data_IF_130472577216
#
_entry.id   IF_130472577216
#
_cell.length_a   1.000
_cell.length_b   1.000
_cell.length_c   1.000
_cell.angle_alpha   90.00
_cell.angle_beta   90.00
_cell.angle_gamma   90.00
#
_symmetry.space_group_name_H-M   'P 1'
#
loop_
_entity.id
_entity.type
_entity.pdbx_description
1 polymer ?
#
# COMPACT_ATOMS: atom_id res chain seq x y z
N UNK A 1 -8.84 -6.26 28.96
CA UNK A 1 -9.01 -5.39 27.79
C UNK A 1 -8.00 -6.28 26.78
N UNK A 2 -8.95 -7.49 26.34
CA UNK A 2 -8.68 -7.72 25.44
C UNK A 2 -8.57 -7.41 23.66
N UNK A 3 -7.67 -6.64 23.11
CA UNK A 3 -7.27 -6.51 21.86
C UNK A 3 -8.16 -7.20 20.83
N UNK A 4 -8.94 -7.73 21.46
CA UNK A 4 -9.30 -8.90 20.08
C UNK A 4 -9.77 -8.60 19.00
N UNK A 5 -9.03 -8.80 17.70
CA UNK A 5 -8.87 -8.38 16.45
C UNK A 5 -9.57 -9.43 16.15
N UNK A 6 -11.31 -9.49 15.52
CA UNK A 6 -12.02 -10.51 15.23
C UNK A 6 -11.56 -11.02 14.21
N UNK A 7 -11.06 -12.80 14.62
CA UNK A 7 -11.16 -13.82 13.50
C UNK A 7 -12.33 -14.03 12.63
N UNK A 8 -12.05 -14.05 11.18
CA UNK A 8 -13.53 -14.00 10.21
C UNK A 8 -14.26 -13.07 9.95
N UNK A 9 -13.70 -12.44 8.45
CA UNK A 9 -14.33 -12.42 8.12
C UNK A 9 -13.64 -10.80 6.75
N UNK A 10 -12.65 -11.51 6.17
CA UNK A 10 -12.70 -10.95 4.07
C UNK A 10 -13.12 -9.42 4.15
N UNK A 11 -12.00 -8.94 4.89
CA UNK A 11 -11.93 -7.37 4.26
C UNK A 11 -11.31 -7.49 2.99
N UNK A 12 -11.97 -7.74 1.81
CA UNK A 12 -11.98 -7.63 0.83
C UNK A 12 -10.88 -6.30 0.28
N UNK A 13 -9.51 -6.24 -0.01
CA UNK A 13 -8.37 -5.14 0.34
C UNK A 13 -9.12 -3.93 -0.41
N UNK A 14 -10.21 -3.39 0.04
CA UNK A 14 -11.17 -2.60 -0.80
C UNK A 14 -10.18 -1.84 -1.83
N UNK A 15 -10.23 -2.67 -3.04
CA UNK A 15 -9.55 -2.57 -4.37
C UNK A 15 -10.41 -1.55 -5.04
N UNK A 16 -10.21 -0.01 -5.10
CA UNK A 16 -11.00 0.86 -5.55
C UNK A 16 -10.70 0.30 -7.01
N UNK A 17 -11.65 1.17 -7.90
CA UNK A 17 -12.00 0.62 -9.39
C UNK A 17 -10.39 0.68 -10.61
N UNK A 18 -9.81 1.03 -10.14
CA UNK A 18 -8.00 1.42 -10.23
C UNK A 18 -7.22 0.31 -9.91
N UNK A 19 -7.16 -0.80 -9.09
CA UNK A 19 -6.58 -2.10 -8.72
C UNK A 19 -6.33 -1.46 -7.25
N UNK A 20 -6.22 -0.17 -7.12
CA UNK A 20 -5.27 0.22 -5.83
C UNK A 20 -5.94 -0.40 -4.78
N UNK A 21 -5.56 -0.95 -3.83
CA UNK A 21 -5.65 -1.31 -2.47
C UNK A 21 -5.20 -0.55 -1.06
N UNK A 22 -6.82 0.05 -0.89
CA UNK A 22 -7.38 1.00 0.39
C UNK A 22 -6.25 0.89 1.00
N UNK A 23 -5.15 0.28 1.71
CA UNK A 23 -4.41 0.26 2.36
C UNK A 23 -3.10 0.76 2.09
N UNK A 24 -2.62 0.61 0.84
CA UNK A 24 -1.53 1.44 0.14
C UNK A 24 -2.03 2.85 -0.64
N UNK A 25 -3.15 3.09 -0.54
CA UNK A 25 -3.64 4.58 -0.60
C UNK A 25 -3.81 5.37 0.62
N UNK A 26 -4.25 5.06 1.56
CA UNK A 26 -3.95 5.28 2.76
C UNK A 26 -2.22 5.58 2.99
N UNK A 27 -1.63 4.74 3.02
CA UNK A 27 -0.15 4.44 3.36
C UNK A 27 0.75 5.97 2.82
N UNK A 28 0.25 5.90 1.41
CA UNK A 28 0.62 7.28 0.13
C UNK A 28 0.18 8.13 0.71
N UNK A 29 -1.34 8.65 1.16
CA UNK A 29 -1.78 9.80 1.29
C UNK A 29 -0.61 9.90 2.95
N UNK A 30 -0.71 9.26 3.48
CA UNK A 30 0.37 9.70 5.11
C UNK A 30 1.66 10.09 4.26
N UNK A 31 2.07 9.71 3.61
CA UNK A 31 3.67 9.65 3.40
C UNK A 31 3.51 10.45 1.88
N UNK A 32 3.87 11.83 1.76
CA UNK A 32 3.80 12.63 0.41
C UNK A 32 5.06 12.31 -0.36
N UNK A 33 6.06 12.02 0.04
CA UNK A 33 6.90 11.45 -0.59
C UNK A 33 6.97 10.36 -1.39
N UNK A 34 6.32 8.78 -1.04
CA UNK A 34 5.97 7.85 -1.38
C UNK A 34 4.78 8.22 -2.11
N UNK A 35 3.69 9.40 -2.13
CA UNK A 35 2.52 9.43 -3.28
C UNK A 35 3.25 10.29 -4.46
N UNK A 36 4.54 11.10 -4.05
CA UNK A 36 4.91 11.69 -4.61
C UNK A 36 5.62 10.82 -6.25
N UNK A 37 6.79 9.82 -5.28
CA UNK A 37 7.07 9.12 -6.12
C UNK A 37 6.35 8.27 -7.15
N UNK A 38 5.32 7.15 -6.27
CA UNK A 38 4.28 7.00 -7.20
C UNK A 38 3.47 7.22 -8.20
N UNK A 39 3.29 8.59 -8.06
CA UNK A 39 2.89 9.57 -9.12
C UNK A 39 3.65 9.69 -9.82
N UNK A 40 5.01 9.85 -9.60
CA UNK A 40 5.95 9.47 -11.21
C UNK A 40 6.34 7.91 -12.05
N UNK A 41 5.88 7.35 -10.99
CA UNK A 41 6.29 5.97 -11.50
C UNK A 41 5.28 5.68 -13.11
N UNK A 42 6.07 4.62 -13.76
CA UNK A 42 5.46 4.19 -15.01
C UNK A 42 4.32 3.29 -14.57
N UNK A 43 3.30 2.85 -15.39
CA UNK A 43 2.13 2.03 -15.34
C UNK A 43 2.76 0.51 -14.64
N UNK A 44 3.52 0.17 -14.96
CA UNK A 44 4.39 -1.59 -15.06
C UNK A 44 4.97 -1.17 -13.74
N UNK A 45 5.96 -0.01 -13.17
CA UNK A 45 5.99 0.11 -11.75
C UNK A 45 4.78 0.36 -10.74
N UNK A 46 3.84 1.14 -10.70
CA UNK A 46 2.59 1.16 -9.90
C UNK A 46 1.86 -0.31 -9.95
N UNK A 47 1.73 -1.09 -11.28
CA UNK A 47 1.70 -2.44 -11.43
C UNK A 47 2.07 -2.89 -10.26
N UNK A 48 3.59 -3.38 -10.12
CA UNK A 48 4.29 -3.95 -9.36
C UNK A 48 4.34 -3.29 -8.25
N UNK A 49 3.89 -2.33 -7.59
CA UNK A 49 3.61 -1.73 -6.01
C UNK A 49 2.12 -2.37 -5.41
N UNK A 50 1.52 -2.32 -6.54
CA UNK A 50 -0.08 -2.68 -5.95
C UNK A 50 -0.07 -4.32 -6.01
N UNK A 51 0.62 -4.84 -6.77
CA UNK A 51 0.78 -6.74 -6.76
C UNK A 51 1.58 -6.66 -5.46
N UNK A 52 2.43 -6.10 -4.74
CA UNK A 52 3.12 -6.24 -3.66
C UNK A 52 2.60 -5.50 -2.39
N UNK A 53 1.81 -4.71 -2.64
CA UNK A 53 0.19 -4.40 -1.60
C UNK A 53 -0.78 -5.31 -1.49
N UNK A 54 -0.89 -5.89 -2.76
CA UNK A 54 -1.87 -6.73 -2.51
C UNK A 54 -1.94 -7.88 -1.76
N UNK A 55 -0.43 -8.75 -2.06
CA UNK A 55 0.29 -9.41 -1.12
C UNK A 55 0.62 -9.63 0.13
N UNK A 56 0.53 -8.24 0.67
CA UNK A 56 0.15 -7.66 2.39
C UNK A 56 -0.46 -8.04 3.10
N UNK A 57 -0.38 -9.00 3.69
CA UNK A 57 -1.57 -9.39 5.19
C UNK A 57 -1.43 -8.85 6.53
N UNK A 58 -0.75 -7.73 6.76
CA UNK A 58 -0.28 -7.20 7.66
C UNK A 58 -0.31 -5.61 7.46
N UNK A 59 0.02 -4.98 8.24
CA UNK A 59 -0.19 -3.24 8.85
C UNK A 59 1.36 -3.29 8.32
N UNK A 60 2.36 -3.86 8.95
CA UNK A 60 3.70 -3.69 9.02
C UNK A 60 3.92 -3.85 7.64
N UNK A 61 3.63 -4.87 6.64
CA UNK A 61 4.45 -5.10 5.54
C UNK A 61 3.86 -4.14 4.80
N UNK A 62 2.32 -3.76 4.88
CA UNK A 62 1.95 -2.01 3.87
C UNK A 62 2.96 -0.85 4.15
N UNK A 63 3.06 -0.80 5.36
CA UNK A 63 3.89 0.35 6.15
C UNK A 63 5.09 0.41 5.14
N UNK A 64 5.69 -1.15 5.07
CA UNK A 64 7.13 -1.31 4.72
C UNK A 64 7.25 -0.73 3.00
N UNK A 65 6.03 -1.42 2.47
CA UNK A 65 5.50 -0.74 0.99
C UNK A 65 5.99 0.74 0.59
N UNK A 66 5.11 1.21 1.60
CA UNK A 66 5.26 2.92 1.23
C UNK A 66 6.46 3.42 1.51
N UNK A 67 6.98 3.09 2.83
CA UNK A 67 8.47 3.21 2.95
C UNK A 67 9.05 2.81 1.55
N UNK A 68 9.13 1.73 1.17
CA UNK A 68 10.19 1.50 0.38
C UNK A 68 9.85 2.38 -1.21
N UNK A 69 8.68 2.45 -1.46
CA UNK A 69 8.08 3.80 -2.30
C UNK A 69 8.76 5.15 -2.11
N UNK A 70 8.75 5.44 -0.85
CA UNK A 70 9.27 6.84 -0.48
C UNK A 70 10.93 6.63 -0.59
N UNK A 71 11.50 5.37 -0.50
CA UNK A 71 13.14 5.14 0.12
C UNK A 71 13.70 5.67 -1.18
N UNK A 72 12.84 4.80 -2.26
CA UNK A 72 13.34 4.90 -4.02
C UNK A 72 13.55 6.41 -4.37
N UNK A 73 14.68 6.47 -4.17
CA UNK A 73 15.48 7.70 -4.42
C UNK A 73 15.97 7.53 -5.80
N UNK A 74 15.32 8.29 -6.91
CA UNK A 74 15.72 8.32 -8.05
C UNK A 74 17.03 9.57 -8.07
N UNK A 75 18.44 8.99 -7.88
CA UNK A 75 19.72 9.66 -7.95
C UNK A 75 19.48 10.32 -9.44
#
# INVERSE_FOLDING_TARGET
>A
MSSHFPPENREDCMIKEDGLPVGLGFGLAMNEKALGQFSMMTEDEKRQVIDAARGAQTKEQMAQIVKDIADMEFF
#
